data_IF_030288009424
#
_entry.id   IF_030288009424
#
_cell.length_a   1.000
_cell.length_b   1.000
_cell.length_c   1.000
_cell.angle_alpha   90.00
_cell.angle_beta   90.00
_cell.angle_gamma   90.00
#
_symmetry.space_group_name_H-M   'P 1'
#
loop_
_entity.id
_entity.type
_entity.pdbx_description
1 polymer ?
#
# COMPACT_ATOMS: atom_id res chain seq x y z
N UNK A 1 -25.03 -8.63 4.86
CA UNK A 1 -23.85 -9.79 4.75
C UNK A 1 -22.73 -8.17 3.86
N UNK A 2 -22.12 -7.16 4.90
CA UNK A 2 -21.21 -6.30 4.21
C UNK A 2 -20.55 -5.70 5.62
N UNK A 3 -19.31 -6.12 5.93
CA UNK A 3 -18.00 -5.72 6.47
C UNK A 3 -16.74 -5.07 5.51
N UNK A 4 -16.93 -4.83 4.23
CA UNK A 4 -16.11 -4.51 3.31
C UNK A 4 -15.95 -2.69 3.42
N UNK A 5 -17.04 -2.05 3.65
CA UNK A 5 -16.96 -0.79 3.29
C UNK A 5 -15.88 0.06 4.13
N UNK A 6 -15.86 -0.42 5.52
CA UNK A 6 -14.79 -0.12 6.91
C UNK A 6 -13.46 0.29 6.50
N UNK A 7 -13.06 -0.72 6.22
CA UNK A 7 -11.73 -1.31 5.41
C UNK A 7 -10.89 -0.30 4.43
N UNK A 8 -11.93 -0.36 3.46
CA UNK A 8 -11.81 0.24 2.20
C UNK A 8 -11.48 1.84 2.63
N UNK A 9 -12.63 2.32 3.44
CA UNK A 9 -12.61 3.79 3.34
C UNK A 9 -11.32 4.04 4.43
N UNK A 10 -11.11 3.46 5.74
CA UNK A 10 -9.80 3.31 6.51
C UNK A 10 -8.92 3.48 5.51
N UNK A 11 -8.16 2.76 4.95
CA UNK A 11 -6.72 2.18 4.40
C UNK A 11 -6.73 3.55 3.09
N UNK A 12 -8.37 4.12 2.62
CA UNK A 12 -8.50 4.98 1.80
C UNK A 12 -7.64 6.25 2.64
N UNK A 13 -8.63 6.85 3.78
CA UNK A 13 -7.86 7.50 4.91
C UNK A 13 -6.20 7.47 4.98
N UNK A 14 -5.17 6.66 4.93
CA UNK A 14 -4.44 6.34 5.74
C UNK A 14 -3.33 6.91 4.26
N UNK A 15 -4.04 6.48 3.28
CA UNK A 15 -3.54 6.49 1.61
C UNK A 15 -3.17 8.19 1.66
N UNK A 16 -4.64 8.59 1.46
CA UNK A 16 -4.77 9.94 1.83
C UNK A 16 -3.79 11.12 2.37
N UNK A 17 -3.23 10.39 3.52
CA UNK A 17 -2.37 11.18 4.46
C UNK A 17 -0.88 11.11 4.37
N UNK A 18 -0.48 10.11 3.58
CA UNK A 18 0.36 9.36 2.84
C UNK A 18 0.68 10.37 1.91
N UNK A 19 -0.07 10.92 1.00
CA UNK A 19 -0.17 11.46 -0.36
C UNK A 19 -0.09 13.01 0.27
N UNK A 20 -0.49 13.43 1.15
CA UNK A 20 -0.34 14.72 1.70
C UNK A 20 0.83 14.70 2.64
N UNK A 21 1.56 13.79 2.78
CA UNK A 21 2.75 13.79 3.37
C UNK A 21 2.82 14.39 5.31
N UNK A 22 1.60 13.47 5.52
CA UNK A 22 1.42 14.33 7.09
C UNK A 22 1.73 13.21 7.96
N UNK A 23 2.47 13.09 8.00
CA UNK A 23 3.51 11.87 9.46
C UNK A 23 3.02 11.83 10.57
N UNK A 24 2.25 12.69 11.02
CA UNK A 24 1.70 12.67 12.70
C UNK A 24 0.37 11.99 12.53
N UNK A 25 -0.40 11.89 11.42
CA UNK A 25 -1.78 11.94 10.50
C UNK A 25 -1.70 10.01 10.52
N UNK A 26 -1.10 9.52 9.93
CA UNK A 26 -0.06 8.59 9.34
C UNK A 26 0.49 7.54 10.79
N UNK A 27 0.70 7.97 11.38
CA UNK A 27 1.35 7.83 12.97
C UNK A 27 0.22 7.20 13.99
N UNK A 28 -1.45 8.36 14.22
CA UNK A 28 -2.37 8.43 14.70
C UNK A 28 -3.07 7.29 14.28
N UNK A 29 -3.32 7.16 12.98
CA UNK A 29 -4.20 6.16 11.83
C UNK A 29 -3.29 4.72 12.23
N UNK A 30 -2.04 4.44 11.87
CA UNK A 30 -1.68 3.08 12.02
C UNK A 30 -1.44 2.62 13.58
N UNK A 31 -1.67 3.17 14.40
CA UNK A 31 -1.28 2.89 15.98
C UNK A 31 -2.89 2.60 16.24
N UNK A 32 -3.89 2.54 15.19
CA UNK A 32 -5.13 1.92 15.91
C UNK A 32 -5.54 0.67 15.51
N UNK A 33 -5.75 0.29 17.03
CA UNK A 33 -6.07 -1.56 16.78
C UNK A 33 -6.77 -2.21 15.86
N UNK A 34 -6.34 -3.07 15.37
CA UNK A 34 -7.34 -3.58 13.97
C UNK A 34 -7.14 -3.15 12.70
N UNK A 35 -6.20 -1.88 12.58
CA UNK A 35 -6.17 -1.56 11.53
C UNK A 35 -5.13 -2.46 10.42
N UNK A 36 -5.48 -2.98 9.95
CA UNK A 36 -4.72 -3.69 8.50
C UNK A 36 -3.38 -2.83 8.14
N UNK A 37 -2.20 -2.79 8.46
CA UNK A 37 -0.91 -1.92 7.54
C UNK A 37 -0.13 -1.84 6.70
N UNK A 38 -1.05 -3.56 5.97
CA UNK A 38 -0.75 -4.19 4.42
C UNK A 38 -1.72 -3.68 3.81
N UNK A 39 -2.95 -3.61 3.67
CA UNK A 39 -4.42 -3.14 3.27
C UNK A 39 -3.82 -2.66 1.89
N UNK A 40 -4.79 -2.92 0.67
CA UNK A 40 -4.53 -2.46 -0.73
C UNK A 40 -5.40 -1.25 -0.45
N UNK A 41 -5.14 -0.24 -1.09
CA UNK A 41 -6.06 0.94 -1.22
C UNK A 41 -5.85 1.55 -2.58
N UNK A 42 -7.37 2.35 -3.53
CA UNK A 42 -6.66 2.64 -4.66
C UNK A 42 -6.79 4.28 -4.85
N UNK A 43 -5.44 4.67 -4.98
CA UNK A 43 -4.90 6.09 -5.19
C UNK A 43 -4.49 6.62 -5.99
N UNK A 44 -4.62 7.91 -6.48
CA UNK A 44 -3.98 8.38 -7.74
C UNK A 44 -2.32 8.84 -6.86
N UNK A 45 -1.60 8.32 -7.36
CA UNK A 45 0.40 8.33 -6.75
C UNK A 45 0.34 9.59 -7.49
N UNK A 46 0.52 8.67 -9.06
CA UNK A 46 1.46 10.32 -9.73
C UNK A 46 0.52 11.36 -10.61
N UNK A 47 0.53 12.16 -10.84
CA UNK A 47 0.29 13.45 -11.41
C UNK A 47 0.05 13.55 -12.61
N UNK A 48 -0.08 12.19 -13.55
CA UNK A 48 -0.59 12.17 -15.20
C UNK A 48 -1.58 11.25 -15.26
N UNK A 49 -2.54 10.57 -14.41
CA UNK A 49 -3.40 9.59 -14.91
C UNK A 49 -4.69 9.58 -14.15
N UNK A 50 -5.74 9.44 -14.63
CA UNK A 50 -7.15 8.80 -14.08
C UNK A 50 -6.99 7.16 -13.28
N UNK A 51 -5.77 6.71 -13.50
CA UNK A 51 -5.43 5.35 -13.21
C UNK A 51 -5.09 5.33 -11.95
N UNK A 52 -6.69 5.50 -11.09
CA UNK A 52 -5.93 4.72 -9.21
C UNK A 52 -5.55 3.73 -9.36
N UNK A 53 -4.08 3.64 -8.77
CA UNK A 53 -3.14 2.67 -8.55
C UNK A 53 -3.33 1.78 -7.52
N UNK A 54 -3.94 0.44 -7.22
CA UNK A 54 -4.26 -0.52 -5.90
C UNK A 54 -2.68 -0.12 -5.33
N UNK A 55 -2.22 0.02 -4.07
CA UNK A 55 -1.07 0.43 -3.57
C UNK A 55 -1.10 -0.18 -1.95
N UNK A 56 -0.60 -0.33 -1.72
CA UNK A 56 -0.38 -0.65 0.21
C UNK A 56 0.39 0.71 0.59
N UNK A 57 0.35 1.05 1.85
CA UNK A 57 0.77 2.27 2.38
C UNK A 57 1.94 2.36 2.43
N UNK A 58 3.36 0.97 2.31
CA UNK A 58 4.61 1.23 2.40
C UNK A 58 4.83 1.66 0.79
N UNK A 59 4.01 1.51 -0.50
CA UNK A 59 4.68 1.43 -1.60
C UNK A 59 4.15 3.02 -1.86
N UNK A 60 3.08 3.58 -1.57
CA UNK A 60 2.45 4.73 -1.77
C UNK A 60 3.72 5.84 -0.83
N UNK A 61 4.09 5.60 -0.33
CA UNK A 61 5.38 6.53 0.76
C UNK A 61 6.47 6.33 0.14
N UNK A 62 6.92 5.06 -0.22
CA UNK A 62 8.07 4.70 -1.07
C UNK A 62 8.00 5.66 -2.54
N UNK A 63 7.53 5.35 -3.18
CA UNK A 63 6.97 6.03 -4.30
C UNK A 63 6.92 7.52 -4.11
N UNK A 64 6.25 8.37 -3.01
CA UNK A 64 5.92 9.65 -2.86
C UNK A 64 7.79 9.92 -2.16
N UNK A 65 8.73 9.37 -1.98
CA UNK A 65 9.89 9.19 -1.36
C UNK A 65 9.95 9.87 -0.05
N UNK A 66 8.54 9.42 0.92
CA UNK A 66 8.81 9.37 2.22
C UNK A 66 9.20 8.98 3.41
N UNK A 67 10.55 9.25 3.09
CA UNK A 67 11.62 8.33 4.02
C UNK A 67 11.32 8.31 5.56
N UNK A 68 10.23 9.09 6.40
CA UNK A 68 9.92 8.92 7.43
C UNK A 68 8.97 7.99 7.83
N UNK A 69 7.98 8.04 6.97
CA UNK A 69 7.07 7.40 6.66
C UNK A 69 7.57 5.84 6.02
N UNK A 70 8.33 5.90 5.62
CA UNK A 70 8.66 4.62 5.47
C UNK A 70 9.67 3.80 6.50
N UNK A 71 10.28 4.94 6.95
CA UNK A 71 10.98 3.92 8.47
C UNK A 71 9.81 3.76 9.52
N UNK A 72 9.12 4.22 9.56
CA UNK A 72 8.04 4.09 10.64
C UNK A 72 6.78 3.17 10.37
N UNK A 73 6.40 2.45 8.80
CA UNK A 73 5.92 1.31 8.67
C UNK A 73 6.87 0.58 8.44
N UNK A 74 8.41 0.23 8.01
CA UNK A 74 9.19 -0.85 8.14
C UNK A 74 9.72 -1.20 9.55
N UNK A 75 9.30 -0.07 10.65
CA UNK A 75 9.32 -1.10 12.27
C UNK A 75 8.11 -1.60 12.60
N UNK A 76 7.37 -1.23 12.02
CA UNK A 76 6.18 -2.48 12.29
C UNK A 76 6.23 -3.66 12.38
N UNK A 77 6.52 -4.68 12.98
CA UNK A 77 6.38 -6.34 12.40
C UNK A 77 5.31 -6.91 11.78
N UNK A 78 4.31 -5.96 11.84
CA UNK A 78 3.01 -6.36 11.27
C UNK A 78 3.26 -6.30 9.56
N UNK A 79 4.21 -5.55 9.01
CA UNK A 79 4.49 -4.92 7.64
C UNK A 79 4.82 -6.19 6.52
N UNK A 80 4.41 -6.33 5.55
CA UNK A 80 5.01 -7.55 4.74
C UNK A 80 5.63 -6.46 3.89
N UNK A 81 6.93 -6.53 3.97
CA UNK A 81 7.44 -5.83 2.82
C UNK A 81 7.90 -6.06 1.16
N UNK A 82 7.13 -7.82 0.91
CA UNK A 82 7.36 -8.26 -0.38
C UNK A 82 5.85 -9.09 -0.51
N UNK A 83 4.88 -7.51 -0.47
CA UNK A 83 3.92 -7.89 -1.06
C UNK A 83 4.14 -7.44 -2.95
N UNK A 84 3.95 -8.43 -3.68
CA UNK A 84 3.74 -9.09 -4.76
C UNK A 84 2.60 -8.51 -5.71
N UNK A 85 2.98 -7.04 -6.58
CA UNK A 85 1.90 -6.84 -7.30
C UNK A 85 0.92 -7.56 -8.19
N UNK A 86 -0.17 -7.93 -8.00
CA UNK A 86 -0.33 -9.82 -8.60
C UNK A 86 -0.36 -8.89 -10.09
N UNK A 87 0.49 -7.72 -10.96
CA UNK A 87 0.10 -7.08 -12.33
C UNK A 87 1.73 -8.01 -13.19
N UNK A 88 2.50 -8.37 -11.97
CA UNK A 88 3.62 -8.73 -12.80
C UNK A 88 4.13 -10.16 -12.84
N UNK A 89 3.05 -11.35 -12.60
CA UNK A 89 2.54 -12.71 -12.02
C UNK A 89 2.82 -13.11 -13.37
N UNK A 90 2.12 -12.90 -14.46
CA UNK A 90 1.47 -13.83 -15.73
C UNK A 90 2.95 -14.69 -16.02
N UNK A 91 3.66 -14.11 -15.77
CA UNK A 91 4.98 -15.15 -16.55
C UNK A 91 6.04 -16.13 -15.68
N UNK A 92 5.60 -15.66 -14.21
CA UNK A 92 6.50 -16.57 -13.15
C UNK A 92 5.57 -17.71 -12.85
N UNK A 93 4.47 -17.99 -12.77
CA UNK A 93 4.04 -19.25 -12.87
C UNK A 93 4.15 -20.37 -13.92
N UNK A 94 4.26 -19.86 -15.30
CA UNK A 94 4.15 -20.59 -16.42
C UNK A 94 5.42 -21.02 -16.31
N UNK A 95 6.24 -22.16 -16.14
CA UNK A 95 7.31 -22.75 -16.13
C UNK A 95 7.68 -23.59 -17.68
N UNK A 96 6.97 -22.25 -19.16
CA UNK A 96 8.10 -22.79 -20.10
C UNK A 96 9.42 -22.20 -19.88
N UNK A 97 10.56 -23.29 -19.25
CA UNK A 97 11.54 -23.31 -19.68
C UNK A 97 11.47 -23.92 -20.85
N UNK A 98 11.70 -23.16 -21.95
CA UNK A 98 11.86 -23.81 -23.29
C UNK A 98 13.33 -24.01 -23.33
N UNK A 99 13.28 -25.49 -23.03
CA UNK A 99 15.21 -26.44 -23.67
C UNK A 99 15.07 -26.03 -24.73
N UNK A 100 15.91 -25.98 -25.37
CA UNK A 100 16.27 -26.02 -26.99
C UNK A 100 15.40 -25.86 -27.77
#
# INVERSE_FOLDING_TARGET
MSMTTSNDNQTKVILEAIKAGDVARVRDLVGLPGVDVNARGSISIVSNDEDAAEVTPLMAAAALGQVEIVDFLLADPRIQVNYALPVLYVDMQNGLTTNY
#
